data_IF_531564337227
#
_entry.id   IF_531564337227
#
_cell.length_a   1.000
_cell.length_b   1.000
_cell.length_c   1.000
_cell.angle_alpha   90.00
_cell.angle_beta   90.00
_cell.angle_gamma   90.00
#
_symmetry.space_group_name_H-M   'P 1'
#
loop_
_entity.id
_entity.type
_entity.pdbx_description
1 polymer ?
#
# COMPACT_ATOMS: atom_id res chain seq x y z
N UNK A 1 -15.47 -62.68 -50.38
CA UNK A 1 -15.89 -61.30 -49.72
C UNK A 1 -15.17 -60.43 -50.24
N UNK A 2 -15.07 -59.36 -50.87
CA UNK A 2 -15.61 -58.03 -50.51
C UNK A 2 -14.37 -57.11 -49.60
N UNK A 3 -13.73 -56.56 -49.63
CA UNK A 3 -13.74 -54.94 -50.32
C UNK A 3 -12.61 -54.38 -51.15
N UNK A 4 -12.36 -54.38 -52.48
CA UNK A 4 -12.25 -52.57 -52.50
C UNK A 4 -10.45 -51.82 -51.94
N UNK A 5 -9.71 -52.11 -52.97
CA UNK A 5 -8.66 -51.00 -53.34
C UNK A 5 -8.82 -49.53 -53.55
N UNK A 6 -9.53 -48.75 -53.79
CA UNK A 6 -9.55 -47.59 -54.78
C UNK A 6 -8.20 -46.52 -54.34
N UNK A 7 -7.28 -46.14 -55.71
CA UNK A 7 -6.88 -44.70 -55.56
C UNK A 7 -7.04 -43.69 -56.29
N UNK A 8 -6.83 -42.79 -55.69
CA UNK A 8 -7.36 -41.46 -56.15
C UNK A 8 -5.97 -40.39 -56.52
N UNK A 9 -5.46 -39.95 -57.68
CA UNK A 9 -4.52 -39.06 -58.33
C UNK A 9 -4.87 -37.47 -57.86
N UNK A 10 -3.54 -36.93 -57.80
CA UNK A 10 -3.92 -35.56 -58.81
C UNK A 10 -4.38 -34.65 -57.77
N UNK A 11 -3.43 -33.52 -57.34
CA UNK A 11 -3.35 -32.64 -58.20
C UNK A 11 -4.61 -31.07 -57.20
N UNK A 12 -3.62 -29.98 -56.35
CA UNK A 12 -4.23 -29.03 -56.60
C UNK A 12 -3.06 -27.88 -55.96
N UNK A 13 -2.05 -27.70 -56.83
CA UNK A 13 -1.95 -25.70 -57.53
C UNK A 13 -1.67 -24.56 -56.00
N UNK A 14 -0.47 -24.50 -56.59
CA UNK A 14 0.10 -23.28 -55.81
C UNK A 14 -0.39 -21.98 -55.88
N UNK A 15 -0.78 -21.35 -54.78
CA UNK A 15 -1.42 -19.71 -54.99
C UNK A 15 -0.11 -18.96 -54.12
N UNK A 16 0.88 -18.40 -55.55
CA UNK A 16 1.16 -17.41 -54.92
C UNK A 16 0.43 -16.14 -54.80
N UNK A 17 0.43 -15.58 -53.76
CA UNK A 17 -0.28 -13.93 -53.52
C UNK A 17 0.20 -13.34 -53.73
N UNK A 18 -0.27 -12.49 -54.78
CA UNK A 18 0.19 -11.49 -55.58
C UNK A 18 -0.95 -10.32 -54.42
N UNK A 19 0.08 -9.47 -53.94
CA UNK A 19 -0.46 -8.15 -53.25
C UNK A 19 0.25 -7.21 -54.20
N UNK A 20 -0.69 -6.25 -54.53
CA UNK A 20 -0.83 -5.56 -55.56
C UNK A 20 -0.83 -4.08 -54.56
N UNK A 21 0.20 -3.19 -54.84
CA UNK A 21 0.12 -1.73 -54.64
C UNK A 21 -1.34 -0.83 -54.51
N UNK A 22 -1.59 -0.61 -53.45
CA UNK A 22 -2.00 0.66 -53.12
C UNK A 22 -1.73 1.96 -53.10
N UNK A 23 -1.86 2.79 -53.70
CA UNK A 23 -1.88 4.57 -53.08
C UNK A 23 -0.81 5.59 -52.71
N UNK A 24 0.29 6.44 -53.21
CA UNK A 24 0.66 7.40 -53.10
C UNK A 24 -0.43 8.46 -52.99
N UNK A 25 -0.36 8.67 -51.43
CA UNK A 25 -1.22 9.94 -51.20
C UNK A 25 -0.22 11.22 -51.17
N UNK A 26 -0.21 12.36 -51.39
CA UNK A 26 0.21 13.59 -51.42
C UNK A 26 -0.24 14.29 -50.20
N UNK A 27 0.15 15.21 -49.05
CA UNK A 27 -0.36 16.05 -48.93
C UNK A 27 1.21 16.37 -47.85
N UNK A 28 2.03 17.80 -48.36
CA UNK A 28 1.36 19.22 -47.88
C UNK A 28 2.13 19.15 -46.88
N UNK A 29 3.37 19.76 -46.99
CA UNK A 29 4.43 20.75 -45.98
C UNK A 29 3.74 21.90 -45.73
N UNK A 30 3.46 22.61 -44.31
CA UNK A 30 3.35 23.56 -44.17
C UNK A 30 3.50 24.15 -42.70
N UNK A 31 5.20 24.62 -42.64
CA UNK A 31 5.11 25.71 -41.99
C UNK A 31 4.91 25.85 -40.41
N UNK A 32 6.16 25.78 -39.51
CA UNK A 32 6.52 26.15 -38.21
C UNK A 32 6.03 27.63 -37.73
N UNK A 33 4.92 27.90 -37.42
CA UNK A 33 4.63 29.04 -36.80
C UNK A 33 5.44 28.99 -35.57
N UNK A 34 6.30 29.30 -35.15
CA UNK A 34 7.31 30.34 -33.94
C UNK A 34 6.54 30.84 -33.12
N UNK A 35 6.01 30.11 -31.71
CA UNK A 35 5.70 31.51 -31.11
C UNK A 35 6.35 32.02 -30.17
N UNK A 36 6.76 32.72 -29.74
CA UNK A 36 7.72 34.07 -29.03
C UNK A 36 7.03 33.53 -27.55
N UNK A 37 8.43 33.27 -27.13
CA UNK A 37 7.90 33.92 -25.55
C UNK A 37 8.43 35.39 -25.24
N UNK A 38 7.63 35.60 -24.73
CA UNK A 38 7.81 37.37 -23.81
C UNK A 38 7.51 36.70 -22.59
N UNK A 39 9.14 36.78 -21.61
CA UNK A 39 8.87 36.67 -20.17
C UNK A 39 9.22 37.86 -19.77
N UNK A 40 8.49 39.32 -19.80
CA UNK A 40 8.80 40.18 -18.83
C UNK A 40 9.15 40.35 -17.63
N UNK A 41 10.74 40.71 -17.95
CA UNK A 41 11.49 41.57 -16.54
C UNK A 41 10.75 42.89 -16.34
N UNK A 42 10.15 42.22 -15.08
CA UNK A 42 9.93 43.98 -14.63
C UNK A 42 10.87 43.89 -13.37
N UNK A 43 11.73 44.30 -13.05
CA UNK A 43 12.78 45.55 -11.62
C UNK A 43 11.57 46.22 -11.01
N UNK A 44 11.73 46.76 -9.44
CA UNK A 44 11.43 47.71 -8.58
C UNK A 44 10.80 47.50 -7.77
N UNK A 45 10.69 47.37 -6.73
CA UNK A 45 11.22 48.50 -5.91
C UNK A 45 11.91 47.84 -4.12
N UNK A 46 13.61 47.82 -4.12
CA UNK A 46 13.67 49.26 -3.39
C UNK A 46 12.52 49.29 -1.85
N UNK A 47 13.42 48.66 -0.91
CA UNK A 47 12.50 49.33 1.15
C UNK A 47 13.52 48.52 1.67
N UNK A 48 14.57 50.16 1.97
CA UNK A 48 15.54 49.91 3.26
C UNK A 48 15.04 49.45 4.09
N UNK A 49 15.53 48.42 4.90
CA UNK A 49 15.39 48.52 6.63
C UNK A 49 16.37 48.26 7.06
N UNK A 50 17.17 48.77 7.81
CA UNK A 50 18.30 48.54 8.92
C UNK A 50 18.31 47.52 9.66
N UNK A 51 18.97 46.24 9.07
CA UNK A 51 18.85 45.38 10.91
C UNK A 51 20.45 45.55 11.31
N UNK A 52 20.59 45.93 12.65
CA UNK A 52 21.35 46.40 13.76
C UNK A 52 22.76 45.20 14.21
N UNK A 53 23.26 45.11 13.83
CA UNK A 53 24.23 43.59 14.04
C UNK A 53 24.28 44.04 16.09
N UNK A 54 24.35 42.88 16.80
CA UNK A 54 24.75 42.75 18.24
C UNK A 54 24.02 41.15 18.17
N UNK A 55 24.78 40.80 19.45
CA UNK A 55 25.24 39.20 19.52
C UNK A 55 24.02 37.93 19.84
N UNK A 56 24.81 36.94 19.36
CA UNK A 56 24.29 35.61 19.63
C UNK A 56 24.17 35.53 21.38
N UNK A 57 23.51 35.34 21.84
CA UNK A 57 22.88 34.68 23.52
C UNK A 57 21.99 33.04 22.82
N UNK A 58 22.72 32.24 23.46
CA UNK A 58 22.36 30.84 23.20
C UNK A 58 21.44 30.31 24.11
N UNK A 59 20.20 30.08 23.22
CA UNK A 59 18.99 29.18 23.79
C UNK A 59 19.31 27.42 23.52
N UNK A 60 18.99 26.77 24.27
CA UNK A 60 18.71 25.65 24.64
C UNK A 60 17.72 24.88 23.68
N UNK A 61 17.15 24.56 22.10
CA UNK A 61 16.59 23.91 21.67
C UNK A 61 15.33 22.71 22.41
N UNK A 62 14.70 23.34 23.00
CA UNK A 62 13.23 22.40 23.31
C UNK A 62 12.55 21.96 22.07
N UNK A 63 12.94 20.59 22.20
CA UNK A 63 12.52 20.17 21.04
C UNK A 63 10.71 19.95 21.57
N UNK A 64 10.16 20.81 20.14
CA UNK A 64 9.10 20.74 20.23
C UNK A 64 8.49 19.57 19.57
N UNK A 65 8.04 18.82 20.70
CA UNK A 65 6.58 17.26 20.53
C UNK A 65 5.95 17.76 19.43
N UNK A 66 5.87 17.39 18.38
CA UNK A 66 4.85 17.77 17.57
C UNK A 66 3.62 16.31 17.84
N UNK A 67 2.82 17.22 18.92
CA UNK A 67 1.65 16.46 19.17
C UNK A 67 0.60 16.60 17.91
N UNK A 68 0.78 15.34 17.81
CA UNK A 68 -0.84 15.75 16.59
C UNK A 68 -1.86 15.97 17.09
N UNK A 69 -2.96 17.04 16.61
CA UNK A 69 -4.43 17.45 17.36
C UNK A 69 -5.05 15.96 17.18
N UNK A 70 -5.41 15.58 18.90
CA UNK A 70 -5.98 14.90 18.63
C UNK A 70 -7.23 15.16 18.09
N UNK A 71 -7.72 13.77 17.19
CA UNK A 71 -7.85 13.57 16.37
C UNK A 71 -9.66 14.09 17.25
N UNK A 72 -10.30 14.52 16.91
CA UNK A 72 -11.67 15.09 17.75
C UNK A 72 -12.56 14.60 16.97
N UNK A 73 -12.79 13.18 17.12
CA UNK A 73 -13.97 12.59 16.97
C UNK A 73 -15.27 13.71 17.62
N UNK A 74 -15.98 14.49 16.85
CA UNK A 74 -16.81 15.45 17.52
C UNK A 74 -17.94 14.77 17.84
N UNK A 75 -17.61 14.27 19.50
CA UNK A 75 -18.76 13.85 20.32
C UNK A 75 -19.96 14.52 20.11
N UNK A 76 -20.87 14.21 19.39
CA UNK A 76 -22.16 14.59 19.36
C UNK A 76 -22.36 13.96 20.81
N UNK A 77 -22.99 15.44 21.39
CA UNK A 77 -23.22 15.15 23.54
C UNK A 77 -24.08 14.73 23.18
N UNK A 78 -23.95 13.64 24.15
CA UNK A 78 -24.63 13.02 24.68
C UNK A 78 -26.43 13.53 25.15
N UNK A 79 -26.90 13.38 23.83
CA UNK A 79 -28.33 14.00 24.72
C UNK A 79 -28.70 13.69 25.81
N UNK A 80 -28.98 14.72 26.46
CA UNK A 80 -29.02 14.63 27.59
C UNK A 80 -30.44 14.03 27.90
N UNK A 81 -30.60 12.91 29.46
CA UNK A 81 -32.28 12.69 29.29
C UNK A 81 -32.99 13.94 29.39
N UNK A 82 -33.03 14.93 30.16
CA UNK A 82 -33.61 16.21 29.88
C UNK A 82 -33.91 16.80 28.64
N UNK A 83 -33.01 16.47 28.03
CA UNK A 83 -33.25 16.96 26.22
C UNK A 83 -34.21 15.88 25.50
N UNK A 84 -33.99 15.15 25.96
CA UNK A 84 -35.23 13.32 25.06
C UNK A 84 -36.33 13.90 25.83
N UNK A 85 -36.79 13.90 27.15
CA UNK A 85 -37.51 14.64 27.80
C UNK A 85 -38.29 15.64 27.13
N UNK A 86 -37.41 16.97 27.20
CA UNK A 86 -38.07 18.10 26.71
C UNK A 86 -38.50 17.69 25.17
N UNK A 87 -37.96 16.38 24.05
CA UNK A 87 -38.11 16.39 22.88
C UNK A 87 -39.57 15.36 22.90
N UNK A 88 -39.65 14.35 23.94
CA UNK A 88 -41.03 13.90 24.21
C UNK A 88 -42.23 14.28 25.06
N UNK A 89 -41.68 15.65 25.32
CA UNK A 89 -42.62 16.43 25.81
C UNK A 89 -42.89 17.08 24.86
N UNK A 90 -42.80 17.96 24.09
CA UNK A 90 -42.63 18.10 22.18
C UNK A 90 -43.42 17.31 21.25
N UNK A 91 -43.15 16.03 21.51
CA UNK A 91 -43.61 15.31 20.86
C UNK A 91 -44.75 14.59 21.03
N UNK A 92 -45.31 14.37 22.51
CA UNK A 92 -46.37 14.16 23.40
C UNK A 92 -47.68 15.09 22.89
N UNK A 93 -48.49 14.84 22.21
CA UNK A 93 -49.11 15.97 22.11
C UNK A 93 -50.34 15.97 22.99
N UNK A 94 -50.67 16.94 23.69
CA UNK A 94 -51.41 17.56 24.38
C UNK A 94 -53.08 18.03 23.33
N UNK A 95 -52.79 18.08 22.37
CA UNK A 95 -53.70 18.60 21.25
C UNK A 95 -53.38 17.80 19.90
N UNK A 96 -53.97 16.76 19.42
CA UNK A 96 -53.69 16.57 17.75
C UNK A 96 -54.73 17.41 17.79
N UNK A 97 -54.24 17.87 16.63
CA UNK A 97 -54.75 18.92 15.57
C UNK A 97 -55.68 18.04 15.08
N UNK A 98 -56.87 18.31 14.77
CA UNK A 98 -57.56 17.69 13.56
C UNK A 98 -57.12 18.09 12.19
N UNK A 99 -56.72 16.80 11.70
CA UNK A 99 -56.19 17.07 10.33
C UNK A 99 -55.32 15.96 9.57
N UNK A 100 -55.23 14.75 10.26
CA UNK A 100 -54.39 13.49 9.31
C UNK A 100 -55.36 12.58 8.76
N UNK A 101 -55.82 12.83 7.55
CA UNK A 101 -56.92 12.50 6.49
C UNK A 101 -55.99 10.95 6.30
N UNK A 102 -55.97 9.91 7.37
CA UNK A 102 -56.15 8.73 7.06
C UNK A 102 -56.84 7.97 5.40
N UNK A 103 -57.94 8.73 5.45
CA UNK A 103 -58.77 8.09 4.43
C UNK A 103 -58.01 8.61 2.80
N UNK A 104 -57.48 10.03 2.91
CA UNK A 104 -56.81 10.13 1.71
C UNK A 104 -55.39 9.90 1.33
N UNK A 105 -54.31 9.51 2.50
CA UNK A 105 -53.51 8.72 2.31
C UNK A 105 -53.72 7.34 2.02
N UNK A 106 -54.47 6.46 2.61
CA UNK A 106 -54.77 5.52 1.83
C UNK A 106 -55.14 5.34 0.36
N UNK A 107 -56.12 6.66 -0.36
CA UNK A 107 -56.50 6.59 -1.61
C UNK A 107 -55.16 6.35 -2.47
N UNK A 108 -54.36 8.16 -2.30
CA UNK A 108 -53.21 7.99 -2.49
C UNK A 108 -52.25 7.09 -2.59
N UNK A 109 -52.24 6.56 -1.71
CA UNK A 109 -50.97 5.09 -1.65
C UNK A 109 -51.84 4.01 -2.45
N UNK A 110 -52.73 4.01 -2.70
CA UNK A 110 -53.89 3.01 -4.11
C UNK A 110 -53.65 3.63 -5.38
N UNK A 111 -53.50 4.75 -5.57
CA UNK A 111 -53.11 5.35 -7.19
C UNK A 111 -51.50 5.21 -7.42
N UNK A 112 -51.22 5.33 -6.64
CA UNK A 112 -49.50 5.14 -6.48
C UNK A 112 -48.56 3.94 -6.74
N UNK A 113 -49.79 2.71 -6.37
CA UNK A 113 -49.16 1.01 -6.79
C UNK A 113 -49.26 1.05 -8.06
N UNK A 114 -48.22 0.70 -8.34
CA UNK A 114 -47.43 0.76 -9.79
C UNK A 114 -46.74 1.25 -10.31
N UNK A 115 -47.08 2.30 -9.77
CA UNK A 115 -46.57 3.79 -10.59
C UNK A 115 -45.01 4.29 -10.14
N UNK A 116 -44.55 4.31 -11.25
CA UNK A 116 -42.92 4.84 -10.79
C UNK A 116 -42.98 6.33 -10.22
N UNK A 117 -42.75 6.35 -8.86
CA UNK A 117 -43.10 7.90 -8.18
C UNK A 117 -42.00 7.95 -7.84
N UNK A 118 -41.50 9.45 -7.90
CA UNK A 118 -40.04 9.45 -7.38
C UNK A 118 -40.27 9.92 -5.66
N UNK A 119 -39.59 9.76 -5.16
CA UNK A 119 -39.66 10.19 -3.46
C UNK A 119 -39.78 11.39 -2.71
N UNK A 120 -39.44 12.31 -3.98
CA UNK A 120 -39.80 14.17 -3.78
C UNK A 120 -41.20 14.39 -3.89
N UNK A 121 -41.72 13.36 -5.24
CA UNK A 121 -43.14 13.31 -5.77
C UNK A 121 -44.42 13.13 -4.40
N UNK A 122 -43.87 11.43 -4.25
CA UNK A 122 -44.51 10.88 -3.57
C UNK A 122 -44.80 11.83 -1.91
N UNK A 123 -43.59 12.48 -1.38
CA UNK A 123 -43.56 13.40 -0.45
C UNK A 123 -44.74 14.56 -0.59
N UNK A 124 -44.39 15.32 -2.05
CA UNK A 124 -45.76 16.37 -2.48
C UNK A 124 -46.93 15.70 -1.97
N UNK A 125 -47.18 14.86 -2.46
CA UNK A 125 -48.61 14.65 -2.66
C UNK A 125 -49.35 13.86 -1.21
N UNK A 126 -48.15 13.34 -0.09
CA UNK A 126 -48.66 12.77 1.18
C UNK A 126 -48.66 14.22 1.86
N UNK A 127 -47.82 15.18 1.53
CA UNK A 127 -47.85 16.54 2.46
C UNK A 127 -48.83 17.04 3.53
N UNK A 128 -49.97 17.79 2.19
CA UNK A 128 -51.25 18.33 2.90
C UNK A 128 -51.78 17.38 3.95
N UNK A 129 -52.07 15.98 3.11
CA UNK A 129 -52.70 15.07 4.12
C UNK A 129 -52.39 14.80 5.65
N UNK A 130 -50.92 15.40 5.79
CA UNK A 130 -50.45 14.61 7.07
C UNK A 130 -50.68 15.86 8.04
N UNK A 131 -50.27 15.61 9.37
CA UNK A 131 -50.60 17.10 10.11
C UNK A 131 -49.61 17.86 10.40
N UNK A 132 -48.33 17.64 9.86
CA UNK A 132 -47.60 18.16 9.75
C UNK A 132 -47.07 18.87 8.32
N UNK A 133 -47.52 18.96 7.49
CA UNK A 133 -47.27 18.98 5.74
C UNK A 133 -46.20 18.67 5.58
N UNK A 134 -45.96 17.37 6.04
CA UNK A 134 -44.60 16.53 5.54
C UNK A 134 -43.37 16.55 5.73
N UNK A 135 -43.32 17.90 7.06
CA UNK A 135 -42.27 18.34 7.37
C UNK A 135 -40.86 17.47 7.86
N UNK A 136 -42.00 16.07 8.94
CA UNK A 136 -40.67 15.26 8.72
C UNK A 136 -40.31 14.12 7.92
N UNK A 137 -41.32 14.10 7.19
CA UNK A 137 -41.16 13.00 5.88
C UNK A 137 -39.44 14.23 4.84
N UNK A 138 -40.11 15.33 5.02
CA UNK A 138 -38.73 16.22 3.94
C UNK A 138 -37.43 16.20 5.26
N UNK A 139 -37.76 16.41 6.35
CA UNK A 139 -36.45 16.28 6.96
C UNK A 139 -35.73 14.56 6.77
N UNK A 140 -36.78 13.63 7.16
CA UNK A 140 -35.86 12.28 6.81
C UNK A 140 -35.35 12.15 5.26
N UNK A 141 -35.95 12.70 4.19
CA UNK A 141 -35.18 12.47 3.41
C UNK A 141 -34.23 13.58 2.78
N UNK A 142 -34.21 14.66 3.37
CA UNK A 142 -33.21 15.57 3.59
C UNK A 142 -31.52 14.93 4.45
N UNK A 143 -32.05 14.19 5.64
CA UNK A 143 -30.96 13.32 5.93
C UNK A 143 -30.24 12.39 5.57
N UNK A 144 -31.04 11.38 5.10
CA UNK A 144 -30.66 10.52 3.75
C UNK A 144 -30.01 10.30 2.68
N UNK A 145 -30.39 11.96 2.23
CA UNK A 145 -29.85 12.58 1.00
C UNK A 145 -28.52 12.51 1.47
N UNK A 146 -28.21 13.33 2.43
CA UNK A 146 -27.10 14.30 2.74
C UNK A 146 -26.33 12.79 3.71
N UNK A 147 -26.67 11.78 4.11
CA UNK A 147 -25.90 11.00 4.23
C UNK A 147 -25.37 9.75 3.06
N UNK A 148 -25.99 9.63 2.06
CA UNK A 148 -25.50 9.23 0.52
C UNK A 148 -24.54 10.90 0.43
N UNK A 149 -24.78 11.47 0.17
CA UNK A 149 -24.02 12.79 -0.41
C UNK A 149 -22.78 12.43 0.45
N UNK A 150 -22.15 11.89 1.91
CA UNK A 150 -21.31 11.57 2.99
C UNK A 150 -20.64 10.60 2.36
N UNK A 151 -21.63 9.22 1.77
CA UNK A 151 -21.07 8.27 1.91
C UNK A 151 -20.36 8.02 0.47
N UNK A 152 -20.93 8.95 -0.88
CA UNK A 152 -20.49 9.24 -1.99
C UNK A 152 -19.00 9.65 -2.20
N UNK A 153 -18.93 10.94 -0.96
CA UNK A 153 -17.52 11.85 -1.04
C UNK A 153 -16.59 10.51 -0.37
N UNK A 154 -17.11 10.20 0.71
CA UNK A 154 -16.20 9.47 1.12
C UNK A 154 -15.65 8.00 0.20
N UNK A 155 -16.30 7.54 -0.65
CA UNK A 155 -15.96 6.37 -1.65
C UNK A 155 -15.41 6.84 -2.75
N UNK A 156 -15.64 7.98 -3.20
CA UNK A 156 -15.22 8.96 -4.38
C UNK A 156 -13.47 9.50 -3.57
N UNK A 157 -13.40 9.54 -2.17
CA UNK A 157 -11.89 10.27 -1.87
C UNK A 157 -10.93 9.10 -1.74
N UNK A 158 -11.58 7.67 -0.86
CA UNK A 158 -10.93 6.55 -0.98
C UNK A 158 -10.51 6.09 -2.18
N UNK A 159 -11.20 6.28 -3.53
CA UNK A 159 -10.94 6.11 -5.05
C UNK A 159 -9.58 6.64 -5.34
N UNK A 160 -9.82 8.44 -5.46
CA UNK A 160 -8.80 9.18 -5.46
C UNK A 160 -7.42 8.61 -5.13
N UNK A 161 -7.81 8.41 -3.48
CA UNK A 161 -6.52 8.32 -2.61
C UNK A 161 -6.00 6.84 -2.94
N UNK A 162 -6.52 5.87 -3.26
CA UNK A 162 -5.85 4.64 -3.44
C UNK A 162 -5.26 4.66 -5.50
N UNK A 163 -6.01 5.36 -6.14
CA UNK A 163 -5.39 5.64 -7.63
C UNK A 163 -4.13 6.19 -7.49
N UNK A 164 -4.21 7.38 -6.49
CA UNK A 164 -3.33 8.50 -6.48
C UNK A 164 -1.88 7.49 -6.05
N UNK A 165 -2.20 6.65 -4.61
CA UNK A 165 -1.14 5.52 -4.48
C UNK A 165 -0.48 4.46 -5.01
N UNK A 166 -1.16 4.13 -5.99
CA UNK A 166 -1.25 3.21 -7.30
C UNK A 166 0.07 4.24 -7.93
N UNK A 167 -0.46 5.40 -8.26
CA UNK A 167 0.23 6.10 -9.57
C UNK A 167 1.69 6.88 -8.75
N UNK A 168 1.85 7.09 -7.58
CA UNK A 168 2.95 7.92 -6.78
C UNK A 168 3.72 6.31 -7.12
N UNK A 169 3.26 5.05 -6.95
CA UNK A 169 3.85 3.82 -6.37
C UNK A 169 4.64 3.39 -7.74
N UNK A 170 3.90 3.49 -8.78
CA UNK A 170 4.63 3.58 -10.06
C UNK A 170 5.77 4.47 -10.69
N UNK A 171 4.93 5.79 -10.38
CA UNK A 171 6.45 6.82 -10.40
C UNK A 171 7.82 6.53 -10.10
N UNK A 172 7.82 5.58 -8.35
CA UNK A 172 8.73 5.66 -7.71
C UNK A 172 9.43 4.42 -8.34
N UNK A 173 8.87 3.16 -8.79
CA UNK A 173 9.37 2.30 -9.07
C UNK A 173 9.95 2.55 -11.02
N UNK A 174 9.52 3.55 -11.61
CA UNK A 174 10.45 4.23 -12.93
C UNK A 174 10.82 4.92 -12.73
N UNK A 175 11.31 5.47 -11.77
CA UNK A 175 12.64 6.65 -11.09
C UNK A 175 13.91 5.38 -10.70
N UNK A 176 13.17 4.68 -9.43
CA UNK A 176 14.35 3.54 -9.54
C UNK A 176 15.47 2.71 -10.78
N UNK A 177 14.30 2.06 -11.54
CA UNK A 177 14.60 1.96 -12.90
C UNK A 177 15.62 2.61 -14.14
N UNK A 178 15.10 4.05 -14.01
CA UNK A 178 16.05 4.61 -14.17
C UNK A 178 17.56 4.83 -14.01
N UNK A 179 17.10 5.23 -12.68
CA UNK A 179 18.22 5.62 -12.06
C UNK A 179 19.48 4.83 -11.96
N UNK A 180 18.91 3.28 -11.62
CA UNK A 180 19.59 1.33 -11.79
C UNK A 180 20.38 1.98 -13.29
N UNK A 181 19.73 1.96 -14.09
CA UNK A 181 20.34 1.91 -15.59
C UNK A 181 21.13 2.78 -15.99
N UNK A 182 21.23 4.25 -15.67
CA UNK A 182 21.81 5.23 -15.64
C UNK A 182 22.91 5.04 -15.01
N UNK A 183 23.17 4.22 -13.43
CA UNK A 183 24.10 3.69 -13.18
C UNK A 183 24.99 2.65 -13.59
N UNK A 184 24.32 2.26 -14.37
CA UNK A 184 24.70 0.90 -14.87
C UNK A 184 25.54 1.35 -16.34
N UNK A 185 25.08 2.37 -16.62
CA UNK A 185 25.31 2.97 -18.14
C UNK A 185 26.58 3.36 -17.81
N UNK A 186 26.63 4.37 -16.79
CA UNK A 186 27.44 5.42 -15.94
C UNK A 186 28.56 3.99 -15.77
N UNK A 187 28.63 3.49 -15.02
CA UNK A 187 29.90 2.03 -14.90
C UNK A 187 30.10 1.88 -15.74
N UNK A 188 28.96 1.16 -17.16
CA UNK A 188 29.91 0.88 -17.99
C UNK A 188 30.66 1.60 -19.03
N UNK A 189 30.37 2.98 -18.92
CA UNK A 189 31.00 4.13 -19.21
C UNK A 189 32.52 4.39 -19.08
N UNK A 190 32.59 4.00 -17.40
CA UNK A 190 33.66 3.98 -16.66
C UNK A 190 34.61 2.95 -17.04
N UNK A 191 34.23 2.00 -17.08
CA UNK A 191 34.83 0.34 -17.91
C UNK A 191 35.67 0.97 -18.57
N UNK A 192 34.65 1.17 -19.95
CA UNK A 192 35.55 1.56 -20.99
C UNK A 192 36.46 2.41 -21.26
N UNK A 193 36.21 3.80 -20.60
CA UNK A 193 37.77 5.08 -20.62
C UNK A 193 38.44 4.33 -20.12
N UNK A 194 38.12 3.31 -18.78
CA UNK A 194 39.81 2.89 -18.11
C UNK A 194 40.35 2.02 -19.10
N UNK A 195 39.47 0.36 -19.79
CA UNK A 195 40.35 -0.03 -20.71
C UNK A 195 40.81 0.85 -21.77
N UNK A 196 40.60 1.54 -22.42
CA UNK A 196 40.75 3.35 -23.26
C UNK A 196 42.41 3.46 -22.65
N UNK A 197 41.95 4.11 -21.50
CA UNK A 197 43.59 4.37 -20.99
C UNK A 197 44.56 3.46 -20.64
N UNK A 198 44.18 2.11 -20.44
CA UNK A 198 44.76 0.94 -20.45
C UNK A 198 46.08 0.59 -21.21
N UNK A 199 45.25 0.45 -22.68
CA UNK A 199 46.03 0.67 -23.92
C UNK A 199 46.82 1.67 -24.36
N UNK A 200 45.98 2.82 -24.04
CA UNK A 200 47.12 4.12 -24.57
C UNK A 200 46.58 5.28 -23.67
N UNK A 201 47.49 4.89 -22.62
CA UNK A 201 47.77 6.11 -21.38
C UNK A 201 47.63 7.57 -21.75
N UNK A 202 47.93 8.20 -22.85
CA UNK A 202 48.61 9.29 -23.40
C UNK A 202 46.55 9.25 -24.04
N UNK A 203 45.64 8.47 -24.24
CA UNK A 203 44.29 8.96 -24.82
C UNK A 203 43.35 10.23 -24.33
N UNK A 204 43.43 11.38 -25.85
CA UNK A 204 42.67 12.61 -25.45
C UNK A 204 41.73 12.54 -25.95
N UNK A 205 40.35 12.48 -24.98
CA UNK A 205 39.23 12.52 -25.22
C UNK A 205 38.20 13.47 -26.33
N UNK A 206 38.81 14.86 -25.79
CA UNK A 206 38.70 16.30 -26.47
C UNK A 206 39.28 16.50 -28.11
N UNK A 207 40.72 15.68 -28.12
CA UNK A 207 41.04 15.76 -29.46
C UNK A 207 40.38 14.82 -30.61
N UNK A 208 39.98 13.55 -29.80
CA UNK A 208 39.19 12.70 -30.29
C UNK A 208 37.57 12.64 -30.91
N UNK A 209 36.91 13.80 -30.37
CA UNK A 209 35.64 14.42 -30.39
C UNK A 209 36.12 15.48 -31.69
N UNK A 210 37.38 16.37 -31.67
CA UNK A 210 37.21 17.01 -32.84
C UNK A 210 38.26 16.28 -34.29
N UNK A 211 38.78 15.13 -33.71
CA UNK A 211 39.45 14.72 -35.00
C UNK A 211 39.99 12.95 -35.21
N UNK A 212 38.41 12.72 -35.20
CA UNK A 212 38.39 10.87 -34.61
C UNK A 212 39.10 10.35 -35.96
N UNK A 213 38.73 10.37 -36.96
CA UNK A 213 39.79 10.39 -38.12
C UNK A 213 41.57 10.12 -38.14
N UNK A 214 41.76 11.01 -37.66
CA UNK A 214 43.34 11.88 -37.98
C UNK A 214 44.37 11.19 -37.23
N UNK A 215 42.97 11.61 -35.57
CA UNK A 215 43.89 10.79 -34.02
C UNK A 215 43.96 9.31 -34.21
N UNK A 216 42.90 8.67 -34.69
CA UNK A 216 43.06 7.33 -34.56
C UNK A 216 44.28 7.04 -35.62
N UNK A 217 44.45 7.21 -36.74
CA UNK A 217 45.76 7.16 -37.24
C UNK A 217 46.94 7.12 -37.05
N UNK A 218 46.93 8.11 -35.74
CA UNK A 218 48.07 8.83 -35.22
C UNK A 218 48.46 7.50 -33.86
N UNK A 219 47.61 7.55 -33.19
CA UNK A 219 47.62 6.35 -32.02
C UNK A 219 47.53 4.79 -32.88
N UNK A 220 46.79 4.28 -34.17
CA UNK A 220 46.79 2.97 -34.01
C UNK A 220 47.37 3.49 -35.52
N UNK A 221 48.53 3.08 -35.88
CA UNK A 221 49.02 3.06 -37.72
C UNK A 221 48.38 1.87 -38.26
N UNK A 222 47.86 2.04 -39.19
CA UNK A 222 47.57 1.04 -40.18
C UNK A 222 48.48 0.07 -40.71
N UNK A 223 48.97 -1.19 -40.33
CA UNK A 223 50.52 -1.86 -40.79
C UNK A 223 50.13 -1.63 -42.17
N UNK A 224 51.22 -1.43 -42.99
CA UNK A 224 51.19 -1.35 -44.50
C UNK A 224 50.79 -2.79 -45.04
N UNK A 225 50.18 -3.20 -45.34
CA UNK A 225 49.21 -4.54 -45.97
C UNK A 225 50.45 -5.22 -45.72
N UNK A 226 50.80 -6.50 -45.02
CA UNK A 226 51.35 -7.31 -45.14
C UNK A 226 50.66 -8.32 -45.79
N UNK A 227 51.60 -8.57 -46.57
CA UNK A 227 51.15 -9.52 -47.98
C UNK A 227 51.09 -10.87 -47.19
N UNK A 228 50.08 -11.16 -46.81
CA UNK A 228 50.17 -12.24 -46.30
C UNK A 228 49.93 -13.23 -47.19
N UNK A 229 50.26 -14.60 -46.85
CA UNK A 229 49.64 -15.51 -47.78
C UNK A 229 48.32 -16.19 -47.74
N UNK A 230 47.83 -16.22 -48.91
CA UNK A 230 46.57 -16.81 -48.90
C UNK A 230 46.48 -17.60 -47.95
N UNK A 231 47.15 -18.91 -47.57
CA UNK A 231 47.11 -20.07 -46.73
C UNK A 231 46.85 -20.12 -45.19
N UNK A 232 47.80 -18.91 -44.68
CA UNK A 232 48.02 -18.59 -43.63
C UNK A 232 46.92 -17.75 -43.07
N UNK A 233 46.55 -17.06 -44.21
CA UNK A 233 45.39 -16.04 -43.88
C UNK A 233 44.08 -16.95 -43.77
N UNK A 234 43.66 -18.46 -44.61
CA UNK A 234 42.87 -19.53 -44.04
C UNK A 234 43.18 -20.32 -42.51
N UNK A 235 44.39 -20.01 -42.10
CA UNK A 235 44.73 -20.76 -41.56
C UNK A 235 44.23 -19.99 -40.05
N UNK A 236 44.35 -18.73 -40.42
CA UNK A 236 44.09 -17.94 -39.40
C UNK A 236 42.30 -17.67 -39.02
N UNK A 237 41.77 -17.65 -40.42
CA UNK A 237 40.67 -17.82 -40.45
C UNK A 237 39.91 -19.25 -39.86
N UNK A 238 40.35 -20.62 -39.74
CA UNK A 238 40.49 -21.64 -39.11
C UNK A 238 40.29 -21.12 -37.59
N UNK A 239 41.36 -20.79 -37.47
CA UNK A 239 41.35 -20.77 -36.04
C UNK A 239 40.59 -19.47 -35.26
N UNK A 240 40.31 -18.15 -35.87
CA UNK A 240 39.39 -17.46 -35.86
C UNK A 240 37.69 -18.27 -35.62
N UNK A 241 37.40 -18.89 -36.25
CA UNK A 241 36.18 -19.87 -36.16
C UNK A 241 36.38 -20.77 -35.24
N UNK A 242 37.53 -21.59 -34.85
CA UNK A 242 36.93 -22.10 -33.60
C UNK A 242 37.11 -21.82 -32.34
N UNK A 243 38.23 -20.08 -32.02
CA UNK A 243 38.16 -19.55 -30.85
C UNK A 243 36.55 -19.09 -30.61
N UNK A 244 35.89 -18.45 -32.17
CA UNK A 244 34.62 -18.24 -31.88
C UNK A 244 33.37 -19.35 -31.24
N UNK A 245 33.66 -20.56 -31.95
CA UNK A 245 32.91 -22.11 -31.22
C UNK A 245 32.98 -22.46 -29.98
N UNK A 246 34.46 -22.13 -29.09
CA UNK A 246 34.44 -22.17 -27.95
C UNK A 246 34.00 -20.81 -27.28
N UNK A 247 34.15 -20.01 -27.70
CA UNK A 247 33.17 -18.79 -27.18
C UNK A 247 31.49 -18.52 -27.04
N UNK A 248 31.03 -20.01 -28.34
CA UNK A 248 29.43 -19.74 -28.11
C UNK A 248 29.34 -21.19 -26.99
N UNK A 249 29.96 -22.06 -27.20
CA UNK A 249 29.92 -23.51 -26.39
C UNK A 249 30.06 -22.40 -24.75
N UNK A 250 30.82 -21.69 -24.36
CA UNK A 250 30.94 -21.52 -23.18
C UNK A 250 30.22 -20.37 -22.28
N UNK A 251 29.06 -19.80 -23.49
CA UNK A 251 28.51 -18.75 -23.33
C UNK A 251 26.82 -18.91 -23.71
N UNK A 252 26.90 -20.08 -23.80
CA UNK A 252 25.87 -21.67 -24.13
C UNK A 252 25.24 -21.60 -22.70
N UNK A 253 26.71 -22.44 -22.10
CA UNK A 253 26.83 -23.03 -20.38
C UNK A 253 26.43 -21.87 -19.67
N UNK A 254 26.79 -20.63 -20.10
CA UNK A 254 26.58 -19.31 -19.04
C UNK A 254 25.23 -19.41 -18.72
N UNK A 255 24.63 -19.38 -20.15
CA UNK A 255 22.87 -18.79 -19.98
C UNK A 255 22.40 -19.87 -19.71
N UNK A 256 22.78 -20.84 -19.87
CA UNK A 256 22.35 -22.26 -19.50
C UNK A 256 22.60 -22.40 -18.10
N UNK A 257 23.55 -21.92 -16.63
CA UNK A 257 23.48 -21.95 -15.72
C UNK A 257 22.86 -20.53 -15.08
N UNK A 258 22.86 -19.28 -15.58
CA UNK A 258 22.33 -17.98 -15.31
C UNK A 258 20.38 -18.28 -15.05
N UNK A 259 20.02 -19.58 -16.60
CA UNK A 259 18.82 -19.76 -16.67
C UNK A 259 18.74 -20.54 -15.49
N UNK A 260 19.74 -21.46 -14.90
CA UNK A 260 18.87 -22.73 -14.17
C UNK A 260 19.27 -22.11 -12.77
N UNK A 261 20.02 -20.41 -12.40
CA UNK A 261 20.10 -19.90 -11.25
C UNK A 261 18.77 -18.99 -11.29
N UNK A 262 17.95 -18.73 -11.97
CA UNK A 262 16.41 -17.95 -12.43
C UNK A 262 15.30 -19.11 -12.22
N UNK A 263 15.42 -20.08 -12.33
CA UNK A 263 14.25 -21.37 -12.09
C UNK A 263 14.44 -21.63 -10.84
N UNK A 264 15.69 -21.72 -10.16
CA UNK A 264 15.75 -22.01 -8.71
C UNK A 264 15.28 -20.84 -8.12
N UNK A 265 15.67 -19.42 -7.97
CA UNK A 265 15.10 -18.10 -7.65
C UNK A 265 13.84 -18.82 -7.78
N UNK A 266 13.02 -18.58 -8.56
CA UNK A 266 11.58 -18.51 -9.22
C UNK A 266 10.82 -19.61 -8.24
N UNK A 267 11.35 -20.72 -7.90
CA UNK A 267 10.69 -21.93 -6.84
C UNK A 267 11.22 -21.52 -5.70
N UNK A 268 11.93 -20.90 -5.43
CA UNK A 268 11.94 -20.39 -3.89
C UNK A 268 10.85 -19.10 -3.86
N UNK A 269 11.01 -18.22 -4.62
CA UNK A 269 9.70 -17.24 -4.94
C UNK A 269 8.31 -17.83 -4.50
N UNK A 270 8.20 -18.53 -5.46
CA UNK A 270 6.65 -19.49 -5.36
C UNK A 270 6.50 -20.20 -3.97
N UNK A 271 7.98 -20.70 -2.90
CA UNK A 271 7.29 -21.27 -1.90
C UNK A 271 7.05 -20.45 -0.98
N UNK A 272 8.24 -18.95 -0.72
CA UNK A 272 8.03 -17.76 0.24
C UNK A 272 6.70 -17.46 -0.20
N UNK A 273 5.69 -17.99 -1.17
CA UNK A 273 4.58 -16.92 -1.74
C UNK A 273 3.13 -18.39 -0.98
N UNK A 274 3.75 -19.65 -1.12
CA UNK A 274 2.81 -20.67 -0.21
C UNK A 274 2.68 -20.30 1.41
N UNK A 275 4.17 -20.17 1.67
CA UNK A 275 3.65 -19.61 2.90
C UNK A 275 3.67 -18.67 3.33
N UNK A 276 3.58 -17.33 2.75
CA UNK A 276 2.56 -16.35 2.94
C UNK A 276 1.38 -16.69 3.01
N UNK A 277 0.62 -17.13 1.96
CA UNK A 277 -0.90 -17.70 2.21
C UNK A 277 -1.36 -18.31 3.13
N UNK A 278 -0.59 -19.52 3.51
CA UNK A 278 -0.53 -20.27 4.25
C UNK A 278 -0.57 -19.29 6.31
N UNK A 279 0.25 -19.06 6.45
CA UNK A 279 -0.10 -17.58 7.38
C UNK A 279 -1.03 -16.50 7.81
N UNK A 280 -1.53 -16.32 5.80
CA UNK A 280 -2.62 -15.61 6.15
C UNK A 280 -3.90 -16.17 6.32
N UNK A 281 -4.31 -17.43 6.29
CA UNK A 281 -5.01 -18.51 6.52
C UNK A 281 -5.20 -18.22 7.98
N UNK A 282 -3.60 -18.90 8.30
CA UNK A 282 -4.17 -18.76 9.99
C UNK A 282 -4.35 -17.77 10.64
N UNK A 283 -3.84 -16.84 9.90
CA UNK A 283 -4.20 -15.31 11.16
C UNK A 283 -5.87 -15.11 10.48
N UNK A 284 -6.39 -15.25 9.70
CA UNK A 284 -8.04 -15.40 9.05
C UNK A 284 -8.65 -16.32 10.50
N UNK A 285 -8.15 -17.71 9.94
CA UNK A 285 -8.59 -18.53 11.27
C UNK A 285 -8.33 -17.80 12.54
N UNK A 286 -7.81 -17.28 12.93
CA UNK A 286 -7.28 -17.21 14.66
C UNK A 286 -8.37 -16.03 14.87
N UNK A 287 -8.77 -15.06 13.72
CA UNK A 287 -9.89 -13.82 14.03
C UNK A 287 -11.10 -14.18 14.02
N UNK A 288 -11.47 -15.24 12.94
CA UNK A 288 -12.69 -15.99 13.25
C UNK A 288 -12.82 -16.44 14.40
N UNK A 289 -12.08 -17.28 14.70
CA UNK A 289 -12.26 -17.68 16.36
C UNK A 289 -12.10 -16.81 18.11
N UNK A 290 -11.28 -15.69 17.13
CA UNK A 290 -11.58 -14.73 18.27
C UNK A 290 -13.18 -13.82 18.17
N UNK A 291 -13.59 -14.18 17.21
CA UNK A 291 -14.89 -13.83 16.54
C UNK A 291 -16.28 -14.70 17.30
N UNK A 292 -15.73 -15.48 17.10
CA UNK A 292 -16.84 -17.14 17.53
C UNK A 292 -16.78 -16.39 19.18
N UNK A 293 -15.50 -16.36 20.33
CA UNK A 293 -15.63 -16.13 21.36
C UNK A 293 -16.21 -15.21 22.05
N UNK A 294 -15.99 -13.37 21.12
CA UNK A 294 -16.14 -12.64 21.34
C UNK A 294 -17.83 -12.55 21.54
N UNK A 295 -18.83 -13.41 20.43
CA UNK A 295 -19.94 -13.66 20.25
C UNK A 295 -20.09 -14.24 21.05
N UNK A 296 -19.71 -15.30 21.65
CA UNK A 296 -20.29 -16.02 22.45
C UNK A 296 -20.35 -15.53 23.85
N UNK A 297 -19.26 -14.82 24.48
CA UNK A 297 -19.66 -13.72 25.64
C UNK A 297 -20.43 -12.38 25.68
N UNK A 298 -20.70 -12.24 23.95
CA UNK A 298 -22.01 -11.52 24.13
C UNK A 298 -22.95 -12.42 24.03
N UNK A 299 -23.23 -13.18 23.97
CA UNK A 299 -24.83 -13.87 23.64
C UNK A 299 -24.69 -14.71 25.64
N UNK A 300 -23.40 -14.91 26.21
CA UNK A 300 -23.86 -14.94 27.83
C UNK A 300 -24.07 -13.63 28.65
N UNK A 301 -23.98 -12.54 27.92
CA UNK A 301 -23.92 -11.07 28.75
C UNK A 301 -25.81 -10.76 28.39
N UNK A 302 -26.20 -11.45 27.14
CA UNK A 302 -27.86 -11.11 26.74
C UNK A 302 -28.85 -11.89 27.53
N UNK A 303 -28.01 -13.15 27.91
CA UNK A 303 -28.74 -14.29 28.70
C UNK A 303 -28.61 -13.88 30.44
N UNK A 304 -27.55 -13.11 30.65
CA UNK A 304 -27.54 -12.46 32.11
C UNK A 304 -28.70 -11.40 32.11
N UNK A 305 -28.59 -10.71 31.04
CA UNK A 305 -28.95 -9.48 31.47
C UNK A 305 -31.09 -9.60 31.07
N UNK A 306 -30.96 -10.69 30.24
CA UNK A 306 -32.34 -11.49 30.43
C UNK A 306 -32.56 -11.67 31.11
N UNK A 307 -31.65 -12.68 32.14
CA UNK A 307 -32.03 -13.18 33.79
C UNK A 307 -32.44 -12.08 34.45
N UNK A 308 -31.84 -10.82 34.96
CA UNK A 308 -32.12 -10.16 35.54
C UNK A 308 -33.57 -9.16 35.61
N UNK A 309 -33.11 -8.86 33.69
CA UNK A 309 -34.84 -8.25 33.63
C UNK A 309 -36.01 -9.08 33.91
N UNK A 310 -36.02 -10.63 33.91
CA UNK A 310 -37.06 -11.35 34.60
C UNK A 310 -36.66 -11.17 36.19
N UNK A 311 -35.99 -11.13 36.52
CA UNK A 311 -35.86 -11.03 38.20
C UNK A 311 -36.88 -9.67 38.02
N UNK A 312 -36.32 -8.87 38.37
CA UNK A 312 -36.68 -7.45 37.77
C UNK A 312 -38.25 -7.04 38.09
N UNK A 313 -38.66 -7.59 37.28
CA UNK A 313 -40.33 -7.85 36.09
C UNK A 313 -40.42 -8.50 37.44
N UNK A 314 -40.18 -9.50 37.77
CA UNK A 314 -41.17 -10.64 39.15
C UNK A 314 -40.78 -9.81 40.14
N UNK A 315 -39.93 -8.68 40.46
CA UNK A 315 -40.03 -7.94 42.01
C UNK A 315 -40.66 -6.82 41.77
N UNK A 316 -41.27 -6.57 40.57
CA UNK A 316 -42.26 -5.17 40.25
C UNK A 316 -43.48 -5.62 40.34
N UNK A 317 -43.72 -6.93 40.09
CA UNK A 317 -45.15 -7.40 40.01
C UNK A 317 -45.64 -8.02 41.39
N UNK A 318 -44.65 -8.51 42.35
CA UNK A 318 -44.49 -8.88 43.64
C UNK A 318 -44.68 -7.62 44.73
N UNK A 319 -43.79 -6.39 44.72
CA UNK A 319 -43.90 -5.55 44.85
C UNK A 319 -45.30 -4.55 44.72
N UNK A 320 -45.60 -4.69 43.72
CA UNK A 320 -47.23 -4.35 43.06
C UNK A 320 -48.53 -4.77 43.63
N UNK A 321 -48.29 -6.19 43.83
CA UNK A 321 -49.36 -7.39 44.61
C UNK A 321 -49.08 -6.84 45.78
N UNK A 322 -47.99 -6.57 46.74
CA UNK A 322 -48.21 -6.21 48.17
C UNK A 322 -48.79 -4.82 48.38
N UNK A 323 -48.57 -4.33 47.63
CA UNK A 323 -48.86 -2.59 47.87
C UNK A 323 -50.92 -2.45 47.36
N UNK A 324 -50.75 -3.74 46.67
CA UNK A 324 -52.74 -3.73 46.29
C UNK A 324 -53.47 -3.86 47.26
N UNK A 325 -52.19 -5.34 47.95
CA UNK A 325 -53.16 -6.06 49.02
C UNK A 325 -52.84 -5.18 50.82
N UNK A 326 -52.16 -4.62 50.69
CA UNK A 326 -52.32 -2.94 51.81
C UNK A 326 -53.11 -2.33 51.55
N UNK A 327 -53.13 -1.59 50.35
CA UNK A 327 -54.26 -0.34 50.11
C UNK A 327 -55.84 -1.23 50.27
N UNK A 328 -55.66 -2.11 49.96
CA UNK A 328 -57.50 -3.03 49.60
C UNK A 328 -57.64 -3.20 51.23
N UNK A 329 -56.41 -3.82 51.94
CA UNK A 329 -56.51 -3.77 53.86
C UNK A 329 -56.88 -2.39 54.05
N UNK A 330 -55.93 -1.62 54.04
CA UNK A 330 -56.68 -0.07 54.02
C UNK A 330 -57.91 0.32 54.26
N UNK A 331 -59.07 0.09 52.80
CA UNK A 331 -59.93 0.16 52.55
C UNK A 331 -61.15 -0.40 53.52
N UNK A 332 -60.87 -1.59 54.13
CA UNK A 332 -61.59 -2.46 55.17
C UNK A 332 -61.38 -2.16 56.47
N UNK A 333 -60.88 -0.97 57.22
CA UNK A 333 -61.22 -0.65 58.14
C UNK A 333 -62.52 0.27 58.29
N UNK A 334 -63.24 -0.11 59.01
CA UNK A 334 -64.41 1.02 59.52
C UNK A 334 -64.03 1.75 60.32
N UNK A 335 -64.28 3.30 59.18
CA UNK A 335 -64.71 4.47 59.28
C UNK A 335 -65.30 5.10 60.89
N UNK A 336 -64.32 4.88 62.04
CA UNK A 336 -65.43 5.70 63.13
C UNK A 336 -65.28 7.48 62.88
N UNK A 337 -66.37 8.06 63.42
CA UNK A 337 -66.60 9.57 63.36
C UNK A 337 -66.04 9.77 64.47
N UNK A 338 -64.85 10.45 63.96
CA UNK A 338 -64.51 11.83 65.69
C UNK A 338 -64.62 13.29 65.01
N UNK A 339 -65.51 13.24 65.92
CA UNK A 339 -66.03 14.83 65.90
C UNK A 339 -64.54 15.62 66.75
N UNK A 340 -64.74 17.32 66.20
CA UNK A 340 -64.05 18.06 67.26
C UNK A 340 -62.72 18.38 66.99
N UNK A 341 -62.54 19.59 67.18
CA UNK A 341 -61.55 20.71 68.07
C UNK A 341 -60.14 21.31 66.96
N UNK A 342 -60.46 22.71 66.01
CA UNK A 342 -59.38 23.61 66.03
C UNK A 342 -58.95 23.78 67.18
N UNK A 343 -57.31 23.45 66.19
CA UNK A 343 -56.24 23.79 67.50
C UNK A 343 -55.22 24.73 66.12
N UNK A 344 -55.15 25.82 66.28
CA UNK A 344 -54.07 26.40 65.62
C UNK A 344 -52.65 26.19 66.53
N UNK A 345 -51.58 25.94 65.71
CA UNK A 345 -50.36 25.52 66.55
C UNK A 345 -49.39 26.08 65.00
N UNK A 346 -49.13 27.63 65.34
CA UNK A 346 -47.64 27.97 64.42
C UNK A 346 -46.65 27.15 64.78
N UNK A 347 -45.85 26.54 64.14
CA UNK A 347 -44.31 25.62 64.30
C UNK A 347 -44.16 26.31 62.78
N UNK A 348 -42.80 27.21 63.49
CA UNK A 348 -41.76 27.65 62.24
C UNK A 348 -40.74 26.59 62.29
N UNK A 349 -40.85 26.42 60.92
CA UNK A 349 -39.38 25.74 60.09
C UNK A 349 -38.86 24.62 61.20
N UNK A 350 -38.15 23.51 60.51
CA UNK A 350 -37.52 23.03 59.62
C UNK A 350 -37.47 21.45 58.83
N UNK A 351 -38.01 21.90 58.19
CA UNK A 351 -38.12 20.88 56.82
C UNK A 351 -36.62 20.05 56.51
N UNK A 352 -36.33 19.05 57.80
CA UNK A 352 -35.04 18.11 57.08
C UNK A 352 -35.37 17.44 56.13
N UNK A 353 -34.74 17.86 54.89
CA UNK A 353 -35.05 17.22 53.63
C UNK A 353 -34.17 15.72 54.10
N UNK A 354 -34.76 15.03 53.64
CA UNK A 354 -34.34 13.20 53.58
C UNK A 354 -33.80 13.21 52.76
N UNK A 355 -32.32 13.64 52.94
CA UNK A 355 -31.27 13.66 51.59
C UNK A 355 -31.76 12.24 51.24
N UNK A 356 -31.89 12.46 49.62
CA UNK A 356 -32.19 11.21 48.68
C UNK A 356 -30.96 9.98 49.10
N UNK A 357 -30.89 8.69 48.83
CA UNK A 357 -30.24 8.43 49.38
C UNK A 357 -28.81 8.80 47.84
N UNK A 358 -27.12 9.02 48.63
CA UNK A 358 -26.71 9.35 47.43
C UNK A 358 -26.84 7.96 46.60
N UNK A 359 -26.85 8.16 44.84
CA UNK A 359 -27.05 7.12 43.73
C UNK A 359 -25.83 6.77 43.94
N UNK A 360 -25.16 5.50 44.24
CA UNK A 360 -24.10 5.28 44.70
C UNK A 360 -22.73 6.07 44.19
N UNK A 361 -22.25 6.60 44.88
CA UNK A 361 -21.11 7.72 44.21
C UNK A 361 -19.56 6.25 44.16
N UNK A 362 -20.31 5.19 44.53
CA UNK A 362 -19.43 4.23 44.24
C UNK A 362 -19.50 3.50 43.34
N UNK A 363 -21.04 3.16 42.84
CA UNK A 363 -20.97 2.84 41.29
C UNK A 363 -20.80 3.59 40.03
N UNK A 364 -20.83 4.90 40.58
CA UNK A 364 -20.83 5.95 39.34
C UNK A 364 -18.69 6.06 39.34
N UNK A 365 -18.14 5.60 40.44
CA UNK A 365 -16.41 5.67 40.79
C UNK A 365 -16.47 4.23 40.05
N UNK A 366 -17.03 3.35 40.24
CA UNK A 366 -17.06 1.83 39.55
C UNK A 366 -16.66 1.94 37.70
N UNK A 367 -17.70 2.74 37.26
CA UNK A 367 -17.93 2.83 36.05
C UNK A 367 -17.14 3.48 35.25
N UNK A 368 -15.99 4.50 36.39
CA UNK A 368 -15.41 5.43 35.44
C UNK A 368 -14.39 4.62 35.96
N UNK A 369 -13.80 3.97 36.47
CA UNK A 369 -12.48 3.01 36.85
C UNK A 369 -12.58 2.44 35.36
N UNK A 370 -13.67 1.25 35.17
CA UNK A 370 -14.10 0.45 34.29
C UNK A 370 -13.85 0.92 32.90
N UNK A 371 -13.97 2.01 32.03
CA UNK A 371 -14.16 2.96 31.35
C UNK A 371 -12.54 3.32 31.64
N UNK A 372 -11.54 3.66 32.37
CA UNK A 372 -10.52 3.88 31.99
C UNK A 372 -9.23 2.35 31.84
N UNK A 373 -9.72 1.55 32.39
CA UNK A 373 -9.55 0.76 32.05
C UNK A 373 -9.40 -0.47 30.42
N UNK A 374 -10.62 -0.14 30.44
CA UNK A 374 -10.95 -0.79 29.23
C UNK A 374 -10.24 0.12 28.03
N UNK A 375 -10.32 1.82 28.62
CA UNK A 375 -9.23 2.59 27.21
C UNK A 375 -7.76 2.23 26.97
N UNK A 376 -7.51 1.94 28.44
CA UNK A 376 -5.80 1.44 28.03
C UNK A 376 -5.92 -0.13 28.06
N UNK A 377 -6.63 -0.78 27.78
CA UNK A 377 -6.78 -1.97 27.53
C UNK A 377 -6.61 -2.06 25.80
N UNK A 378 -7.46 -1.06 25.11
CA UNK A 378 -7.87 0.05 23.90
C UNK A 378 -6.22 0.16 23.09
N UNK A 379 -6.07 1.12 24.28
CA UNK A 379 -4.51 1.42 23.87
C UNK A 379 -2.98 0.53 23.76
N UNK A 380 -3.41 -0.49 24.25
CA UNK A 380 -2.28 -1.35 24.38
C UNK A 380 -2.25 -2.34 23.40
N UNK A 381 -3.66 -2.24 22.57
CA UNK A 381 -3.60 -3.67 21.91
C UNK A 381 -3.53 -3.23 20.32
N UNK A 382 -3.64 -1.37 20.42
CA UNK A 382 -3.12 -0.96 19.34
C UNK A 382 -1.52 -1.17 18.52
N UNK A 383 -1.23 -0.83 20.09
CA UNK A 383 0.72 -1.11 19.95
C UNK A 383 0.96 -2.70 19.84
N UNK A 384 0.37 -3.53 19.94
CA UNK A 384 0.36 -4.48 19.57
C UNK A 384 -0.10 -5.21 18.33
N UNK A 385 -0.74 -4.15 17.11
CA UNK A 385 -1.11 -4.34 15.66
C UNK A 385 0.25 -5.07 15.47
N UNK A 386 -0.21 -6.02 15.16
CA UNK A 386 1.22 -6.89 13.55
C UNK A 386 1.65 -6.19 12.42
N UNK A 387 0.87 -5.08 12.16
CA UNK A 387 1.30 -4.09 10.81
C UNK A 387 2.31 -3.31 11.73
N UNK A 388 3.62 -3.92 11.29
CA UNK A 388 5.04 -3.18 11.19
C UNK A 388 5.08 -2.92 10.30
N UNK A 389 4.84 -1.16 10.47
CA UNK A 389 4.88 -0.15 9.17
C UNK A 389 6.77 -0.21 9.28
N UNK A 390 7.30 -0.86 8.65
CA UNK A 390 8.80 -1.24 8.14
C UNK A 390 9.29 0.36 8.66
N UNK A 391 9.84 0.68 9.55
CA UNK A 391 10.58 2.07 9.47
C UNK A 391 11.64 2.57 8.31
N UNK A 392 11.83 2.96 7.74
CA UNK A 392 12.47 3.45 6.78
C UNK A 392 13.48 3.30 7.67
N UNK A 393 14.57 2.14 6.78
CA UNK A 393 16.04 2.15 7.43
C UNK A 393 16.80 3.64 6.85
N UNK A 394 16.71 4.36 7.96
CA UNK A 394 18.00 5.65 7.96
C UNK A 394 19.48 4.10 7.86
N UNK A 395 20.50 5.28 7.19
CA UNK A 395 21.44 4.21 7.23
C UNK A 395 22.30 3.96 8.47
N UNK A 396 22.81 2.72 8.30
CA UNK A 396 23.47 2.16 9.73
C UNK A 396 25.17 2.87 10.00
N UNK A 397 24.89 3.56 11.37
CA UNK A 397 26.23 3.96 11.63
C UNK A 397 27.54 2.52 11.23
N UNK A 398 28.59 3.40 10.64
CA UNK A 398 29.63 1.96 10.90
C UNK A 398 30.03 1.76 11.96
N UNK A 399 29.53 0.36 12.11
CA UNK A 399 30.47 -0.34 13.33
C UNK A 399 31.85 -1.43 12.54
N UNK A 400 33.07 -1.02 12.78
CA UNK A 400 34.02 -2.00 12.72
C UNK A 400 33.50 -3.03 13.30
N UNK A 401 33.73 -3.96 12.47
CA UNK A 401 33.57 -5.57 13.41
C UNK A 401 34.08 -6.29 12.00
N UNK A 402 34.56 -7.97 11.86
CA UNK A 402 35.64 -8.11 11.41
C UNK A 402 35.50 -9.02 9.79
N UNK A 403 36.02 -8.65 9.23
CA UNK A 403 35.95 -8.77 7.46
C UNK A 403 36.23 -10.02 7.08
N UNK A 404 34.79 -10.63 7.33
CA UNK A 404 34.68 -12.17 6.14
C UNK A 404 35.05 -11.68 4.98
N UNK A 405 36.67 -12.91 4.19
CA UNK A 405 36.83 -12.24 3.28
C UNK A 405 36.42 -12.76 1.80
N UNK A 406 35.71 -12.37 1.17
CA UNK A 406 35.41 -12.36 -0.23
C UNK A 406 36.40 -13.14 -1.25
N UNK A 407 36.25 -14.44 -1.83
CA UNK A 407 37.15 -15.20 -2.71
C UNK A 407 37.72 -14.58 -3.73
N UNK A 408 37.57 -13.03 -3.85
CA UNK A 408 37.96 -12.06 -5.35
C UNK A 408 37.83 -10.92 -4.68
N UNK A 409 39.20 -10.98 -4.20
CA UNK A 409 40.18 -9.73 -4.69
C UNK A 409 41.49 -9.22 -4.93
N UNK A 410 41.77 -9.98 -5.59
CA UNK A 410 43.06 -9.44 -6.29
C UNK A 410 43.70 -7.77 -6.17
N UNK A 411 44.04 -8.24 -4.79
CA UNK A 411 45.19 -6.82 -4.51
C UNK A 411 45.99 -7.15 -5.32
N UNK A 412 46.09 -5.21 -6.37
CA UNK A 412 47.53 -5.31 -6.80
C UNK A 412 48.42 -4.94 -6.04
N UNK A 413 49.63 -6.04 -6.11
CA UNK A 413 50.86 -5.95 -5.49
C UNK A 413 50.93 -4.52 -5.32
N UNK A 414 51.75 -4.00 -3.94
CA UNK A 414 52.49 -2.95 -3.80
C UNK A 414 53.72 -2.61 -4.99
N UNK A 415 53.78 -1.64 -5.35
CA UNK A 415 54.91 -1.33 -5.94
C UNK A 415 55.79 -0.84 -4.85
N UNK A 416 57.30 -1.42 -5.02
CA UNK A 416 58.16 -0.84 -3.70
C UNK A 416 58.61 0.14 -4.43
N UNK A 417 58.30 0.68 -3.53
CA UNK A 417 59.27 2.75 -3.83
C UNK A 417 60.43 2.82 -3.80
N UNK A 418 61.44 3.18 -5.17
CA UNK A 418 62.29 4.05 -5.18
C UNK A 418 63.24 3.16 -5.72
N UNK A 419 63.91 3.74 -7.27
CA UNK A 419 64.79 3.32 -7.27
C UNK A 419 65.53 4.29 -8.45
N UNK A 420 66.95 4.77 -8.71
CA UNK A 420 67.19 6.12 -9.18
C UNK A 420 67.22 6.18 -10.21
N UNK A 421 67.35 6.84 -11.29
CA UNK A 421 67.66 7.27 -12.60
C UNK A 421 69.07 7.06 -12.66
N UNK A 422 69.76 5.82 -13.64
CA UNK A 422 70.51 5.69 -13.93
C UNK A 422 71.11 4.95 -14.89
N UNK A 423 71.09 5.48 -16.38
CA UNK A 423 71.80 5.36 -17.32
C UNK A 423 73.39 5.46 -17.88
N UNK A 424 74.31 4.86 -18.61
CA UNK A 424 73.92 3.89 -19.07
C UNK A 424 75.70 3.00 -19.46
N UNK A 425 75.75 1.83 -19.68
CA UNK A 425 77.17 1.45 -20.35
C UNK A 425 76.79 -0.43 -20.48
N UNK A 426 77.05 -0.64 -21.79
CA UNK A 426 77.54 -1.40 -22.52
C UNK A 426 77.60 -3.37 -21.36
N UNK A 427 77.11 -3.99 -22.81
CA UNK A 427 78.17 -5.02 -23.66
C UNK A 427 77.07 -5.93 -23.79
N UNK A 428 77.02 -6.61 -24.99
CA UNK A 428 77.12 -7.85 -25.35
C UNK A 428 77.09 -9.08 -24.60
N UNK A 429 76.23 -10.12 -24.63
CA UNK A 429 76.72 -11.49 -24.60
C UNK A 429 75.23 -12.45 -24.97
N UNK A 430 75.02 -13.19 -25.33
CA UNK A 430 74.42 -14.54 -26.23
C UNK A 430 73.63 -15.63 -25.57
N UNK A 431 72.56 -15.44 -25.23
CA UNK A 431 72.11 -17.26 -25.82
C UNK A 431 71.95 -17.92 -24.56
N UNK A 432 71.31 -18.88 -24.47
CA UNK A 432 70.48 -19.63 -25.12
C UNK A 432 68.39 -20.08 -24.67
N UNK A 433 67.61 -20.57 -25.93
CA UNK A 433 66.76 -20.92 -25.53
C UNK A 433 66.54 -22.14 -24.66
N UNK A 434 65.57 -22.87 -23.67
CA UNK A 434 64.82 -24.15 -23.03
C UNK A 434 63.38 -24.54 -23.74
N UNK A 435 63.89 -25.90 -24.20
CA UNK A 435 63.13 -26.60 -25.01
C UNK A 435 61.98 -26.95 -24.56
N UNK A 436 61.01 -27.08 -25.21
CA UNK A 436 59.85 -27.55 -25.34
C UNK A 436 60.02 -28.89 -24.29
N UNK A 437 58.73 -29.45 -23.79
CA UNK A 437 58.27 -30.65 -23.37
C UNK A 437 57.17 -30.93 -23.24
N UNK A 438 56.70 -31.35 -24.44
CA UNK A 438 55.08 -31.91 -24.30
C UNK A 438 54.73 -33.16 -23.50
N UNK A 439 53.99 -33.61 -22.75
CA UNK A 439 53.71 -35.02 -22.15
C UNK A 439 52.21 -35.28 -23.20
N UNK A 440 52.67 -36.34 -23.72
CA UNK A 440 51.65 -37.35 -24.52
C UNK A 440 50.19 -37.31 -23.83
N UNK A 441 49.22 -37.46 -25.13
CA UNK A 441 47.95 -38.14 -24.38
C UNK A 441 48.00 -39.74 -24.50
N UNK A 442 47.57 -40.06 -23.03
CA UNK A 442 47.67 -41.54 -22.84
C UNK A 442 45.45 -41.48 -23.03
N UNK A 443 45.05 -41.62 -23.71
CA UNK A 443 43.60 -42.36 -23.50
C UNK A 443 43.34 -43.05 -22.60
N UNK A 444 42.01 -42.98 -21.70
CA UNK A 444 41.38 -43.61 -21.58
C UNK A 444 39.80 -43.70 -22.14
N UNK A 445 39.26 -44.24 -22.36
CA UNK A 445 37.52 -44.61 -22.66
C UNK A 445 37.31 -45.00 -21.16
N UNK A 446 36.06 -44.32 -21.09
CA UNK A 446 35.50 -45.44 -20.01
C UNK A 446 33.86 -45.02 -20.71
N UNK A 447 33.58 -46.12 -20.85
CA UNK A 447 32.25 -46.46 -21.07
C UNK A 447 31.72 -46.45 -19.61
N UNK A 448 30.33 -46.27 -19.27
CA UNK A 448 29.58 -46.88 -18.21
C UNK A 448 28.71 -45.86 -18.27
N UNK A 449 27.04 -46.19 -17.70
CA UNK A 449 26.39 -47.33 -17.82
C UNK A 449 24.88 -47.33 -18.22
N UNK A 450 24.05 -48.09 -19.37
CA UNK A 450 23.12 -48.01 -19.76
C UNK A 450 22.20 -49.39 -18.37
N UNK A 451 21.21 -48.49 -17.78
CA UNK A 451 20.60 -49.39 -16.75
C UNK A 451 19.86 -48.28 -16.03
N UNK A 452 18.25 -48.42 -16.43
CA UNK A 452 17.49 -49.28 -15.95
C UNK A 452 16.98 -48.81 -14.60
N UNK A 453 15.90 -49.21 -14.19
CA UNK A 453 15.00 -49.26 -12.83
C UNK A 453 14.33 -48.00 -13.43
N UNK A 454 13.21 -47.30 -13.25
CA UNK A 454 11.54 -47.84 -12.76
C UNK A 454 10.64 -47.01 -12.78
N UNK A 455 9.63 -46.75 -13.38
CA UNK A 455 7.86 -48.26 -13.39
C UNK A 455 7.63 -47.52 -12.12
N UNK A 456 6.33 -47.35 -12.18
CA UNK A 456 4.98 -46.83 -10.83
C UNK A 456 5.05 -45.60 -10.32
N UNK A 457 4.10 -44.60 -9.99
CA UNK A 457 2.37 -44.84 -10.20
C UNK A 457 2.34 -43.94 -11.15
#
# INVERSE_FOLDING_TARGET
MSMRRVPSKTGSKDQVGKRASVSKSQASAKSSASSKAQISARSSASSKAQVSVEPSTSTTKKQKEFSLPALSIIHKPKVTESELERLKKRTIRRHAPPGEDLKHIKIILKSLKGQPTTVQEFISLIAPSTGDNGAILRTVMNDDLNSFRKLARKVYETITQDNSDVLLNQQLQLAEYYKEKKSLLHYRMMKNIEEIFMMAPNFDFERYALEKEKYLLELFPIPEELNIEPEEMEMMKRQAAFHRLQWLRSEGERLNEENNSLKKRLAQLKHLHKEEQLKMMQVEKAAEAKKEALEATQAEKAEKLEMLNQSLEKSIISQEASMRETKDAILLEPVHPKTGAVKKKKSTGAVRKKKRPAWNEQAAKEIDAQAIEESRAAETAKITSPFHFSPIKTPPPKSSGPKERSPFHYSPTESPAGAYYVSPQRQVASAPQPQSSEPQRRGRRAAAPRDSWGGFY
#
